data_IF_435212696078
#
_entry.id   IF_435212696078
#
_cell.length_a   1.000
_cell.length_b   1.000
_cell.length_c   1.000
_cell.angle_alpha   90.00
_cell.angle_beta   90.00
_cell.angle_gamma   90.00
#
_symmetry.space_group_name_H-M   'P 1'
#
loop_
_entity.id
_entity.type
_entity.pdbx_description
1 polymer ?
#
# COMPACT_ATOMS: atom_id res chain seq x y z
N UNK A 1 10.71 15.35 9.14
CA UNK A 1 9.46 15.03 8.63
C UNK A 1 9.51 14.92 6.91
N UNK A 2 9.22 13.83 6.84
CA UNK A 2 9.44 13.42 5.32
C UNK A 2 7.86 13.26 4.50
N UNK A 3 7.04 13.44 5.48
CA UNK A 3 5.45 13.29 4.74
C UNK A 3 4.18 12.94 5.99
N UNK A 4 3.03 13.74 6.13
CA UNK A 4 2.29 13.31 7.24
C UNK A 4 0.62 13.57 6.19
N UNK A 5 -0.30 13.01 6.77
CA UNK A 5 -1.15 13.11 6.67
C UNK A 5 -2.68 13.10 7.68
N UNK A 6 -3.90 13.75 7.78
CA UNK A 6 -4.28 13.71 8.88
C UNK A 6 -5.49 12.52 8.67
N UNK A 7 -5.94 12.31 7.74
CA UNK A 7 -6.96 11.02 8.06
C UNK A 7 -6.88 10.60 6.66
N UNK A 8 -7.26 9.30 6.44
CA UNK A 8 -7.05 8.53 5.20
C UNK A 8 -6.48 7.12 5.72
N UNK A 9 -5.51 6.82 4.38
CA UNK A 9 -4.98 5.21 4.51
C UNK A 9 -3.11 5.88 4.94
N UNK A 10 -2.95 4.75 5.65
CA UNK A 10 -1.30 4.89 5.60
C UNK A 10 -1.55 3.15 5.11
N UNK A 11 -0.41 3.19 3.92
CA UNK A 11 -0.56 2.07 2.73
C UNK A 11 1.27 1.95 3.30
N UNK A 12 1.31 0.62 3.58
CA UNK A 12 2.85 -0.42 3.43
C UNK A 12 2.99 -0.91 2.47
N UNK A 13 3.59 -0.44 1.82
CA UNK A 13 3.99 -1.02 0.10
C UNK A 13 5.07 -1.81 -0.49
N UNK A 14 4.61 -3.37 -0.31
CA UNK A 14 5.93 -4.17 -0.72
C UNK A 14 5.85 -4.45 -2.19
N UNK A 15 6.36 -4.68 -2.80
CA UNK A 15 7.34 -4.89 -4.43
C UNK A 15 7.90 -6.57 -4.43
N UNK A 16 7.25 -7.08 -5.44
CA UNK A 16 7.48 -8.61 -5.13
C UNK A 16 8.34 -8.47 -6.45
N UNK A 17 9.30 -9.89 -6.36
CA UNK A 17 10.08 -9.93 -7.64
C UNK A 17 9.30 -10.51 -8.71
N UNK A 18 9.14 -9.76 -10.25
CA UNK A 18 8.12 -10.27 -10.79
C UNK A 18 6.99 -9.45 -11.19
N UNK A 19 6.52 -8.62 -10.18
CA UNK A 19 6.01 -7.24 -10.23
C UNK A 19 6.10 -6.81 -11.45
N UNK A 20 4.92 -5.44 -11.75
CA UNK A 20 4.93 -5.09 -13.12
C UNK A 20 4.10 -4.01 -12.63
N UNK A 21 4.29 -3.07 -13.93
CA UNK A 21 2.99 -1.80 -13.69
C UNK A 21 1.44 -1.92 -13.65
N UNK A 22 1.69 -3.64 -14.03
CA UNK A 22 0.21 -3.81 -14.22
C UNK A 22 -0.48 -4.34 -12.61
N UNK A 23 0.47 -4.71 -11.69
CA UNK A 23 0.37 -5.14 -10.36
C UNK A 23 -0.11 -3.88 -9.70
N UNK A 24 0.81 -2.28 -10.25
CA UNK A 24 0.91 -1.33 -9.33
C UNK A 24 -0.57 -0.54 -9.50
N UNK A 25 -1.12 -1.00 -10.89
CA UNK A 25 -2.55 -0.51 -11.12
C UNK A 25 -3.36 -0.92 -10.42
N UNK A 26 -3.50 -2.43 -10.52
CA UNK A 26 -4.36 -3.22 -9.85
C UNK A 26 -4.47 -3.10 -8.38
N UNK A 27 -3.60 -2.64 -8.00
CA UNK A 27 -3.49 -2.64 -6.25
C UNK A 27 -3.98 -1.38 -5.74
N UNK A 28 -3.32 -0.06 -6.63
CA UNK A 28 -4.03 1.17 -6.34
C UNK A 28 -5.37 1.35 -6.91
N UNK A 29 -6.12 0.64 -7.79
CA UNK A 29 -7.20 0.86 -8.17
C UNK A 29 -8.40 0.11 -6.83
N UNK A 30 -8.06 -1.20 -6.45
CA UNK A 30 -8.67 -1.72 -5.76
C UNK A 30 -8.78 -1.06 -4.16
N UNK A 31 -6.85 -0.53 -3.78
CA UNK A 31 -7.54 -0.28 -2.49
C UNK A 31 -7.97 1.86 -2.41
N UNK A 32 -8.70 2.33 -3.49
CA UNK A 32 -9.07 3.41 -3.65
C UNK A 32 -10.56 3.27 -3.81
N UNK A 33 -11.76 2.08 -3.99
CA UNK A 33 -12.53 1.13 -4.01
C UNK A 33 -12.91 0.37 -3.19
N UNK A 34 -12.19 -0.04 -2.08
CA UNK A 34 -12.52 -0.95 -0.80
C UNK A 34 -13.12 0.57 0.09
N UNK A 35 -14.03 -0.53 0.27
CA UNK A 35 -15.45 -0.10 1.18
C UNK A 35 -15.19 -0.19 2.64
N UNK A 36 -13.92 0.67 3.13
CA UNK A 36 -13.60 0.51 4.25
C UNK A 36 -13.90 1.67 5.22
N UNK A 37 -14.65 2.66 4.82
CA UNK A 37 -14.94 3.88 5.71
C UNK A 37 -16.44 3.54 6.08
N UNK A 38 -16.78 4.36 7.26
CA UNK A 38 -18.04 4.04 7.75
C UNK A 38 -19.38 4.94 6.88
N UNK A 39 -19.74 4.50 7.02
CA UNK A 39 -21.07 5.50 6.45
C UNK A 39 -22.00 5.89 7.78
N UNK A 40 -22.93 6.75 7.26
CA UNK A 40 -23.90 7.29 8.11
C UNK A 40 -24.51 6.45 9.55
N UNK A 41 -24.31 5.04 9.41
CA UNK A 41 -24.70 3.81 9.89
C UNK A 41 -24.02 3.58 10.71
N UNK A 42 -22.47 3.72 10.25
CA UNK A 42 -21.69 2.64 11.05
C UNK A 42 -20.75 1.65 10.17
N UNK A 43 -21.38 1.35 9.28
CA UNK A 43 -21.42 0.18 8.66
C UNK A 43 -20.10 1.01 7.42
N UNK A 44 -19.23 -0.64 6.91
CA UNK A 44 -18.24 -0.40 6.07
C UNK A 44 -18.88 -0.20 4.62
N UNK A 45 -18.89 1.00 4.09
CA UNK A 45 -19.95 1.13 2.98
C UNK A 45 -19.58 2.20 2.16
N UNK A 46 -18.40 3.25 2.59
CA UNK A 46 -17.74 4.50 1.86
C UNK A 46 -16.07 3.82 1.44
N UNK A 47 -15.88 4.43 0.13
CA UNK A 47 -14.11 4.33 -0.32
C UNK A 47 -13.73 5.33 -0.02
N UNK A 48 -12.36 5.15 -0.36
CA UNK A 48 -11.21 6.09 0.29
C UNK A 48 -11.62 7.72 -0.82
N UNK A 49 -12.38 7.41 -2.54
CA UNK A 49 -12.68 7.99 -3.14
C UNK A 49 -13.57 8.88 -2.95
N UNK A 50 -14.88 8.31 -2.31
CA UNK A 50 -16.30 8.62 -1.48
C UNK A 50 -15.83 9.66 -0.59
N UNK A 51 -15.08 9.29 0.61
CA UNK A 51 -14.79 10.43 0.94
C UNK A 51 -13.43 11.18 1.05
N UNK A 52 -12.36 11.56 0.08
CA UNK A 52 -11.74 11.96 -0.08
C UNK A 52 -10.57 11.70 0.85
N UNK A 53 -10.15 10.99 1.13
CA UNK A 53 -9.10 10.20 2.06
C UNK A 53 -8.03 10.65 1.28
N UNK A 54 -6.84 10.79 2.58
CA UNK A 54 -5.56 11.57 2.18
C UNK A 54 -5.11 9.71 2.41
N UNK A 55 -3.80 9.60 1.18
CA UNK A 55 -2.84 8.35 1.53
C UNK A 55 -1.52 9.05 1.82
N UNK A 56 -1.12 7.82 2.90
CA UNK A 56 0.60 8.03 2.93
C UNK A 56 0.52 6.81 2.61
N UNK A 57 1.86 6.68 1.51
CA UNK A 57 2.61 5.52 1.11
C UNK A 57 3.76 5.43 1.23
N UNK A 58 4.01 4.23 2.23
CA UNK A 58 5.50 3.76 2.65
C UNK A 58 5.85 2.62 2.27
N UNK A 59 7.38 2.82 1.22
CA UNK A 59 7.97 1.34 0.47
C UNK A 59 8.43 0.55 1.90
N UNK A 60 7.79 -0.80 1.98
CA UNK A 60 7.85 -1.97 3.30
C UNK A 60 7.84 -3.04 2.61
N UNK A 61 9.68 -3.19 2.16
CA UNK A 61 10.00 -4.76 1.49
C UNK A 61 10.18 -5.73 2.36
N UNK A 62 10.04 -5.78 3.70
CA UNK A 62 9.83 -6.52 5.23
C UNK A 62 8.76 -7.06 5.05
N UNK A 63 7.40 -6.84 4.24
CA UNK A 63 5.98 -7.62 3.83
C UNK A 63 6.16 -8.53 3.30
N UNK A 64 7.74 -8.93 2.21
CA UNK A 64 8.15 -10.12 1.64
C UNK A 64 8.37 -11.35 2.58
N UNK A 65 8.84 -10.84 4.05
CA UNK A 65 9.61 -11.29 4.86
C UNK A 65 9.04 -13.08 4.59
N UNK A 66 10.32 -14.05 4.67
CA UNK A 66 9.65 -15.59 4.48
C UNK A 66 10.44 -16.03 5.53
N UNK A 67 9.25 -16.55 6.24
CA UNK A 67 9.74 -17.25 8.04
C UNK A 67 9.78 -18.36 8.29
N UNK A 68 9.30 -18.85 7.43
CA UNK A 68 9.67 -20.55 6.99
C UNK A 68 10.86 -20.91 7.99
N UNK A 69 11.75 -20.98 8.11
CA UNK A 69 12.60 -21.81 8.10
C UNK A 69 13.30 -20.88 9.18
N UNK A 70 13.97 -21.28 10.10
CA UNK A 70 15.26 -20.77 11.05
C UNK A 70 14.39 -19.62 11.92
N UNK A 71 15.29 -18.63 12.16
CA UNK A 71 14.84 -17.76 13.05
C UNK A 71 15.38 -16.11 12.42
N UNK A 72 16.12 -16.17 10.88
CA UNK A 72 16.04 -14.97 10.01
C UNK A 72 15.38 -14.76 9.15
N UNK A 73 14.67 -13.76 9.13
CA UNK A 73 13.24 -13.75 8.30
C UNK A 73 13.86 -13.42 6.84
N UNK A 74 14.07 -14.35 5.62
CA UNK A 74 14.25 -14.19 4.22
C UNK A 74 13.48 -12.88 3.49
N UNK A 75 14.43 -12.43 3.01
CA UNK A 75 13.43 -11.48 1.77
C UNK A 75 13.65 -11.06 0.61
N UNK A 76 14.18 -13.15 0.44
CA UNK A 76 14.32 -13.07 -1.38
C UNK A 76 13.10 -12.84 -2.72
N UNK A 77 12.15 -12.69 -2.04
CA UNK A 77 11.18 -12.54 -2.93
C UNK A 77 10.66 -11.15 -3.32
N UNK A 78 11.39 -10.25 -2.53
CA UNK A 78 11.02 -8.68 -2.58
C UNK A 78 11.80 -8.40 -3.65
N UNK A 79 11.29 -7.77 -4.53
CA UNK A 79 11.83 -6.87 -5.44
C UNK A 79 13.37 -5.96 -5.44
N UNK A 80 14.39 -5.74 -5.96
CA UNK A 80 15.60 -5.44 -5.83
C UNK A 80 14.90 -3.84 -5.92
N UNK A 81 15.86 -2.60 -5.54
CA UNK A 81 15.51 -1.55 -5.94
C UNK A 81 15.49 -0.87 -7.45
N UNK A 82 16.21 -1.09 -8.38
CA UNK A 82 15.93 -1.07 -9.56
C UNK A 82 14.61 -1.35 -10.05
N UNK A 83 14.20 -2.69 -9.74
CA UNK A 83 12.47 -2.52 -10.03
C UNK A 83 11.78 -1.93 -8.71
N UNK A 84 12.18 -2.21 -7.62
CA UNK A 84 11.02 -1.45 -6.70
C UNK A 84 10.86 0.05 -7.04
N UNK A 85 11.40 0.63 -7.22
CA UNK A 85 11.82 2.05 -7.02
C UNK A 85 10.53 2.70 -8.22
N UNK A 86 10.91 2.20 -9.76
CA UNK A 86 9.65 2.29 -10.51
C UNK A 86 8.07 2.10 -10.45
N UNK A 87 8.21 0.96 -9.91
CA UNK A 87 7.00 0.37 -9.46
C UNK A 87 6.06 1.25 -8.48
N UNK A 88 6.54 1.46 -7.18
CA UNK A 88 6.61 2.34 -5.99
C UNK A 88 5.75 3.84 -6.79
N UNK A 89 6.62 4.37 -7.30
CA UNK A 89 6.69 5.49 -7.95
C UNK A 89 5.16 5.49 -9.01
N UNK A 90 4.90 4.73 -9.66
CA UNK A 90 3.88 4.15 -10.48
C UNK A 90 2.74 3.68 -9.59
N UNK A 91 2.93 3.38 -8.70
CA UNK A 91 1.81 3.16 -7.73
C UNK A 91 1.03 4.68 -7.00
N UNK A 92 2.31 5.08 -6.74
CA UNK A 92 1.91 6.97 -6.06
C UNK A 92 1.33 7.52 -7.38
N UNK A 93 2.00 7.70 -8.52
CA UNK A 93 1.35 8.87 -9.24
C UNK A 93 -0.46 8.19 -9.65
N UNK A 94 -0.42 6.64 -9.80
CA UNK A 94 -1.50 6.33 -10.03
C UNK A 94 -2.71 7.07 -9.00
N UNK A 95 -2.21 6.87 -7.80
CA UNK A 95 -3.22 7.36 -6.54
C UNK A 95 -3.65 8.86 -6.84
N UNK A 96 -2.40 9.35 -6.94
CA UNK A 96 -2.13 10.72 -7.33
C UNK A 96 -3.50 11.30 -8.72
N UNK A 97 -3.22 10.72 -9.82
CA UNK A 97 -4.29 10.71 -10.86
C UNK A 97 -5.67 10.89 -10.63
N UNK A 98 -5.70 9.83 -9.36
CA UNK A 98 -7.47 9.37 -9.25
C UNK A 98 -7.93 10.70 -8.60
N UNK A 99 -7.00 11.80 -7.82
CA UNK A 99 -7.82 12.73 -6.94
C UNK A 99 -6.78 12.51 -5.74
N UNK A 100 -6.77 11.64 -5.31
CA UNK A 100 -5.84 11.96 -4.01
C UNK A 100 -4.67 12.85 -3.60
N UNK A 101 -4.30 13.28 -2.31
CA UNK A 101 -3.29 13.46 -1.64
C UNK A 101 -2.66 12.82 -1.11
N UNK A 102 -1.56 12.19 -1.49
CA UNK A 102 -0.03 11.24 -1.35
C UNK A 102 0.86 11.55 -1.39
N UNK A 103 1.07 11.91 0.30
CA UNK A 103 2.17 12.04 0.91
C UNK A 103 2.74 10.99 0.99
N UNK A 104 4.40 10.61 1.31
CA UNK A 104 5.24 9.35 0.85
C UNK A 104 6.44 9.51 2.05
N UNK A 105 6.96 8.55 2.26
CA UNK A 105 8.05 8.23 2.96
C UNK A 105 9.53 8.36 2.28
N UNK A 106 10.53 8.28 2.53
CA UNK A 106 11.33 8.23 1.60
C UNK A 106 12.22 7.35 1.22
N UNK A 107 12.52 6.60 0.29
CA UNK A 107 12.97 5.47 -0.18
C UNK A 107 14.41 4.46 0.29
N UNK A 108 14.25 3.78 1.01
CA UNK A 108 15.89 3.03 1.46
C UNK A 108 16.10 4.01 2.43
N UNK A 109 15.31 4.56 3.04
CA UNK A 109 15.51 5.78 4.33
C UNK A 109 15.49 4.86 5.17
N UNK A 110 16.20 4.87 6.91
CA UNK A 110 15.72 4.47 8.17
C UNK A 110 14.24 5.32 8.32
N UNK A 111 13.23 5.05 8.80
CA UNK A 111 11.97 6.03 9.28
C UNK A 111 11.24 5.51 10.16
N UNK A 112 10.63 6.48 11.13
CA UNK A 112 9.45 6.09 12.16
C UNK A 112 8.57 6.66 11.46
N UNK A 113 7.64 5.49 11.49
CA UNK A 113 6.50 5.80 11.10
C UNK A 113 5.28 5.66 11.85
N UNK A 114 4.30 6.73 12.10
CA UNK A 114 3.64 7.07 13.36
C UNK A 114 2.25 7.15 12.56
N UNK A 115 1.57 5.75 13.31
CA UNK A 115 0.14 5.44 12.86
C UNK A 115 -0.90 5.52 14.14
N UNK A 116 -1.85 6.57 14.19
CA UNK A 116 -3.52 6.35 14.76
C UNK A 116 -4.54 5.69 14.14
N UNK A 117 -4.55 3.98 14.47
CA UNK A 117 -5.26 3.27 13.83
C UNK A 117 -6.48 3.29 14.56
N UNK A 118 -7.22 4.22 14.11
CA UNK A 118 -8.56 4.45 14.37
C UNK A 118 -9.34 3.67 13.92
N UNK A 119 -10.15 2.94 14.77
CA UNK A 119 -11.17 1.88 14.48
C UNK A 119 -10.49 0.57 15.54
N UNK A 120 -9.57 -0.16 15.60
CA UNK A 120 -8.36 -0.53 14.67
C UNK A 120 -8.97 -1.02 13.23
N UNK A 121 -8.43 -0.40 12.17
CA UNK A 121 -8.73 -1.23 10.79
C UNK A 121 -7.49 -1.91 10.03
N UNK A 122 -7.06 -3.11 9.90
CA UNK A 122 -5.86 -3.40 8.98
C UNK A 122 -6.28 -4.20 7.68
N UNK A 123 -6.34 -4.31 6.50
CA UNK A 123 -6.16 -4.86 5.49
C UNK A 123 -4.66 -5.52 4.92
N UNK A 124 -5.08 -6.47 4.35
CA UNK A 124 -4.31 -7.44 3.80
C UNK A 124 -4.23 -7.64 2.36
N UNK A 125 -3.56 -7.26 1.44
CA UNK A 125 -3.57 -7.40 -0.24
C UNK A 125 -2.52 -7.61 -0.60
N UNK A 126 -2.72 -9.17 -1.56
CA UNK A 126 -1.83 -9.02 -1.99
C UNK A 126 -2.59 -9.37 -3.77
N UNK A 127 -1.46 -8.70 -4.62
CA UNK A 127 -1.98 -9.05 -5.80
C UNK A 127 -2.39 -10.36 -6.66
N UNK A 128 -1.39 -11.30 -6.15
CA UNK A 128 -1.98 -12.70 -6.61
C UNK A 128 -3.08 -12.94 -6.25
N UNK A 129 -3.85 -12.65 -5.45
CA UNK A 129 -5.16 -13.22 -4.93
C UNK A 129 -6.27 -11.95 -5.31
N UNK A 130 -5.99 -11.00 -6.00
CA UNK A 130 -6.48 -9.97 -6.50
C UNK A 130 -6.78 -10.14 -8.00
N UNK A 131 -5.77 -10.78 -9.11
CA UNK A 131 -6.10 -10.95 -10.16
C UNK A 131 -6.09 -12.57 -10.64
N UNK A 132 -7.58 -12.64 -10.64
CA UNK A 132 -7.63 -14.61 -10.99
C UNK A 132 -7.23 -15.10 -12.24
N UNK A 133 -6.84 -14.23 -13.45
CA UNK A 133 -5.96 -14.24 -14.43
C UNK A 133 -4.62 -14.75 -14.36
N UNK A 134 -3.91 -14.21 -13.37
CA UNK A 134 -2.58 -14.65 -12.85
C UNK A 134 -2.17 -15.66 -12.24
N UNK A 135 -3.57 -16.59 -12.28
CA UNK A 135 -4.01 -18.41 -11.57
C UNK A 135 -3.76 -19.41 -12.02
#
# INVERSE_FOLDING_TARGET
MTGAIEGGLVILLGVGAGDTAAEAELLANKIANLRIFGDAEGKFNLSALDVGAEMLVVSQFTLFADCRRGRRPSFSDAARPETAIPLYEAFVERLRGMGFRVETGEFQAMMLVEIKNDGPVTIWLDTAELNPKAR
#
